data_IF_438455036432
#
_entry.id   IF_438455036432
#
_cell.length_a   1.000
_cell.length_b   1.000
_cell.length_c   1.000
_cell.angle_alpha   90.00
_cell.angle_beta   90.00
_cell.angle_gamma   90.00
#
_symmetry.space_group_name_H-M   'P 1'
#
loop_
_entity.id
_entity.type
_entity.pdbx_description
1 polymer ?
#
# COMPACT_ATOMS: atom_id res chain seq x y z
N UNK A 1 4.06 -18.98 37.49
CA UNK A 1 3.20 -17.41 36.56
C UNK A 1 3.91 -17.09 35.84
N UNK A 2 4.89 -16.44 35.37
CA UNK A 2 5.32 -15.93 34.42
C UNK A 2 5.95 -16.99 33.26
N UNK A 3 6.43 -17.75 33.36
CA UNK A 3 6.62 -19.06 33.04
C UNK A 3 5.63 -19.84 32.07
N UNK A 4 4.42 -19.57 32.81
CA UNK A 4 2.74 -20.65 32.48
C UNK A 4 2.50 -19.19 30.85
N UNK A 5 2.68 -18.40 31.22
CA UNK A 5 2.46 -17.29 29.94
C UNK A 5 3.13 -17.40 28.68
N UNK A 6 4.85 -17.40 28.91
CA UNK A 6 5.63 -17.81 28.00
C UNK A 6 5.22 -19.18 27.27
N UNK A 7 5.46 -20.28 28.14
CA UNK A 7 4.63 -21.37 27.42
C UNK A 7 3.54 -21.39 26.76
N UNK A 8 2.15 -20.45 27.03
CA UNK A 8 1.19 -20.52 26.32
C UNK A 8 1.62 -19.68 25.10
N UNK A 9 2.39 -18.65 25.45
CA UNK A 9 2.37 -17.63 23.98
C UNK A 9 3.13 -18.96 22.89
N UNK A 10 3.82 -19.59 23.56
CA UNK A 10 4.73 -20.54 22.20
C UNK A 10 3.74 -21.22 21.58
N UNK A 11 3.04 -21.94 22.46
CA UNK A 11 1.68 -22.93 22.31
C UNK A 11 0.67 -21.85 21.25
N UNK A 12 0.71 -21.24 21.82
CA UNK A 12 -0.46 -20.46 20.53
C UNK A 12 0.36 -20.07 19.40
N UNK A 13 1.41 -19.76 19.74
CA UNK A 13 1.95 -19.08 18.27
C UNK A 13 2.09 -20.50 17.10
N UNK A 14 2.38 -21.74 17.77
CA UNK A 14 2.38 -22.86 16.77
C UNK A 14 0.88 -23.14 16.26
N UNK A 15 -0.03 -22.90 16.90
CA UNK A 15 -1.09 -23.05 16.34
C UNK A 15 -1.85 -21.90 15.72
N UNK A 16 -1.11 -21.05 15.58
CA UNK A 16 -1.64 -19.59 14.82
C UNK A 16 -1.55 -20.13 13.07
N UNK A 17 -2.78 -19.61 12.55
CA UNK A 17 -2.98 -19.95 11.08
C UNK A 17 -2.06 -19.77 9.91
N UNK A 18 -1.16 -20.37 9.38
CA UNK A 18 0.14 -19.54 8.32
C UNK A 18 -0.03 -18.38 7.57
N UNK A 19 -1.63 -18.00 7.52
CA UNK A 19 -1.61 -16.23 7.27
C UNK A 19 -1.80 -15.27 8.07
N UNK A 20 -1.99 -15.47 9.05
CA UNK A 20 -1.62 -14.52 10.72
C UNK A 20 -0.62 -14.59 10.70
N UNK A 21 0.76 -15.69 10.42
CA UNK A 21 1.72 -15.93 10.63
C UNK A 21 2.60 -15.03 9.68
N UNK A 22 2.19 -15.27 8.41
CA UNK A 22 2.66 -14.22 7.37
C UNK A 22 1.89 -13.04 7.57
N UNK A 23 1.28 -12.45 8.02
CA UNK A 23 0.96 -11.27 8.37
C UNK A 23 1.74 -10.67 9.27
N UNK A 24 2.04 -11.34 10.71
CA UNK A 24 3.25 -10.68 11.32
C UNK A 24 4.79 -10.47 11.15
N UNK A 25 5.16 -11.57 10.01
CA UNK A 25 6.35 -11.72 9.48
C UNK A 25 6.72 -11.28 8.05
N UNK A 26 5.70 -11.15 7.47
CA UNK A 26 5.69 -10.33 6.06
C UNK A 26 6.87 -9.61 5.95
N UNK A 27 7.71 -9.76 5.51
CA UNK A 27 8.89 -8.67 5.58
C UNK A 27 8.36 -7.85 3.84
N UNK A 28 7.79 -6.47 4.35
CA UNK A 28 7.19 -5.96 3.04
C UNK A 28 8.35 -5.47 2.60
N UNK A 29 8.85 -5.96 1.38
CA UNK A 29 10.02 -5.62 0.62
C UNK A 29 10.05 -4.42 -0.54
N UNK A 30 8.97 -3.92 -0.30
CA UNK A 30 8.12 -2.91 -0.72
C UNK A 30 8.44 -1.42 0.28
N UNK A 31 8.34 -1.88 1.36
CA UNK A 31 8.45 -0.71 2.39
C UNK A 31 9.91 -0.56 2.38
N UNK A 32 10.33 0.70 2.22
CA UNK A 32 11.97 0.69 2.55
C UNK A 32 12.26 1.60 3.76
N UNK A 33 13.38 1.77 4.53
CA UNK A 33 13.54 2.51 5.33
C UNK A 33 14.13 4.15 4.93
N UNK A 34 13.30 5.33 5.36
CA UNK A 34 13.33 6.81 5.23
C UNK A 34 14.28 7.18 6.17
N UNK A 35 15.15 8.21 5.70
CA UNK A 35 15.93 8.93 6.42
C UNK A 35 15.32 9.58 6.92
N UNK A 36 13.67 10.23 6.62
CA UNK A 36 13.43 11.48 7.13
C UNK A 36 11.99 11.07 8.05
N UNK A 37 12.02 9.48 7.66
CA UNK A 37 10.60 9.18 8.52
C UNK A 37 10.40 7.74 8.55
N UNK A 38 9.91 6.84 9.43
CA UNK A 38 9.91 5.77 9.70
C UNK A 38 9.85 4.43 8.58
N UNK A 39 9.02 5.02 7.50
CA UNK A 39 9.14 4.21 5.88
C UNK A 39 8.67 5.11 4.75
N UNK A 40 8.92 4.65 4.11
CA UNK A 40 8.92 4.93 2.03
C UNK A 40 8.32 3.37 1.87
N UNK A 41 7.84 3.85 0.54
CA UNK A 41 7.32 3.01 -0.59
C UNK A 41 8.60 3.32 -1.66
N UNK A 42 9.12 1.91 -2.02
CA UNK A 42 10.09 1.99 -3.25
C UNK A 42 9.34 2.65 -4.76
N UNK A 43 10.09 3.33 -4.75
CA UNK A 43 9.66 3.83 -6.25
C UNK A 43 9.77 3.37 -7.57
N UNK A 44 8.74 3.62 -8.68
CA UNK A 44 9.16 2.53 -9.84
C UNK A 44 8.99 0.62 -9.93
N UNK A 45 7.78 0.46 -8.57
CA UNK A 45 8.21 -0.65 -8.20
C UNK A 45 6.66 -1.34 -8.37
N UNK A 46 6.26 -2.18 -8.73
CA UNK A 46 5.31 -3.53 -9.24
C UNK A 46 4.94 -4.07 -8.08
N UNK A 47 4.29 -5.07 -6.61
CA UNK A 47 4.47 -6.03 -5.70
C UNK A 47 3.05 -6.69 -5.79
N UNK A 48 3.14 -8.08 -4.89
CA UNK A 48 2.08 -8.05 -4.85
C UNK A 48 1.92 -7.83 -3.28
N UNK A 49 1.34 -7.56 -2.33
CA UNK A 49 0.83 -7.00 -0.88
C UNK A 49 -0.15 -8.02 -0.67
N UNK A 50 -0.36 -8.17 0.85
CA UNK A 50 -1.42 -8.91 1.71
C UNK A 50 -2.05 -8.03 2.69
N UNK A 51 -3.53 -8.40 2.94
CA UNK A 51 -3.79 -7.84 4.04
C UNK A 51 -4.72 -8.62 4.58
N UNK A 52 -5.11 -9.22 5.49
CA UNK A 52 -5.63 -10.00 6.05
C UNK A 52 -5.58 -11.52 5.30
N UNK A 53 -7.03 -11.82 4.29
CA UNK A 53 -6.89 -12.80 3.38
C UNK A 53 -6.82 -12.23 2.33
N UNK A 54 -6.59 -11.31 1.75
CA UNK A 54 -6.90 -10.29 0.33
C UNK A 54 -5.49 -9.91 0.07
N UNK A 55 -5.13 -10.33 -1.20
CA UNK A 55 -3.58 -10.34 -1.71
C UNK A 55 -4.28 -9.38 -2.93
N UNK A 56 -3.04 -8.00 -3.08
CA UNK A 56 -3.77 -6.91 -3.69
C UNK A 56 -2.69 -6.92 -4.55
N UNK A 57 -2.31 -5.92 -5.52
CA UNK A 57 -1.14 -5.70 -6.66
C UNK A 57 -1.45 -3.88 -6.16
N UNK A 58 0.01 -3.95 -6.01
CA UNK A 58 0.45 -2.44 -5.29
C UNK A 58 1.64 -1.68 -6.77
N UNK A 59 1.36 -1.09 -7.52
CA UNK A 59 2.11 -0.13 -8.49
C UNK A 59 2.64 1.45 -7.30
N UNK A 60 3.77 1.74 -7.60
CA UNK A 60 4.45 2.63 -7.51
C UNK A 60 5.19 3.52 -8.52
N UNK A 61 4.90 5.12 -8.50
CA UNK A 61 5.65 5.79 -9.23
C UNK A 61 6.64 6.17 -8.81
N UNK A 62 7.66 7.20 -10.02
CA UNK A 62 8.96 7.40 -9.61
C UNK A 62 9.37 8.30 -8.40
N UNK A 63 8.35 9.11 -7.53
CA UNK A 63 8.21 9.63 -6.47
C UNK A 63 8.03 8.79 -5.23
N UNK A 64 7.71 7.26 -5.75
CA UNK A 64 7.33 6.34 -4.55
C UNK A 64 5.92 6.54 -3.60
N UNK A 65 5.16 7.08 -4.74
CA UNK A 65 3.84 7.06 -4.05
C UNK A 65 2.97 6.17 -5.12
N UNK A 66 1.40 5.30 -4.05
CA UNK A 66 1.03 4.41 -5.18
C UNK A 66 -0.28 5.11 -6.36
N UNK A 67 0.43 4.36 -7.27
CA UNK A 67 -0.37 4.86 -8.53
C UNK A 67 -1.13 3.31 -9.12
N UNK A 68 -1.73 3.91 -10.71
CA UNK A 68 -2.25 3.07 -11.28
C UNK A 68 -1.48 2.15 -11.83
N UNK A 69 -0.84 2.71 -12.10
CA UNK A 69 0.94 1.92 -12.94
C UNK A 69 2.32 2.91 -12.69
N UNK A 70 2.91 1.76 -13.31
CA UNK A 70 4.84 1.99 -12.93
C UNK A 70 4.87 3.42 -13.87
N UNK A 71 4.98 4.72 -13.63
CA UNK A 71 5.34 5.91 -14.44
C UNK A 71 5.94 7.01 -13.72
N UNK A 72 6.46 7.62 -14.50
CA UNK A 72 7.21 9.17 -14.12
C UNK A 72 6.46 9.88 -14.61
N UNK A 73 5.94 10.76 -13.13
CA UNK A 73 5.41 12.09 -12.95
C UNK A 73 5.64 13.58 -13.35
N UNK A 74 5.38 13.55 -14.56
CA UNK A 74 5.47 14.69 -15.47
C UNK A 74 5.55 16.26 -14.30
N UNK A 75 6.08 16.81 -14.16
CA UNK A 75 5.50 18.03 -13.57
C UNK A 75 5.47 19.46 -14.11
N UNK A 76 5.38 19.21 -15.75
CA UNK A 76 5.11 20.17 -16.70
C UNK A 76 3.39 19.77 -16.52
N UNK A 77 2.67 19.07 -16.22
CA UNK A 77 1.36 18.53 -16.11
C UNK A 77 0.76 19.19 -14.97
N UNK A 78 -0.44 19.24 -14.82
CA UNK A 78 -1.53 19.15 -13.68
C UNK A 78 -1.62 17.56 -13.03
N UNK A 79 -0.62 18.04 -12.22
CA UNK A 79 -0.75 17.08 -10.49
C UNK A 79 -1.38 17.33 -10.02
N UNK A 80 -2.01 16.24 -9.47
CA UNK A 80 -2.93 16.42 -7.72
C UNK A 80 -2.24 15.24 -7.00
N UNK A 81 -1.84 15.61 -5.78
CA UNK A 81 -0.99 14.66 -4.90
C UNK A 81 -2.05 14.71 -3.42
N UNK A 82 -2.52 13.59 -3.47
CA UNK A 82 -3.21 13.02 -2.17
C UNK A 82 -2.37 12.55 -1.11
N UNK A 83 -2.51 13.57 -0.01
CA UNK A 83 -1.41 13.15 1.28
C UNK A 83 -2.70 12.52 2.23
N UNK A 84 -1.84 11.64 3.67
CA UNK A 84 -2.83 11.05 4.39
C UNK A 84 -2.34 9.76 5.14
N UNK A 85 -3.12 9.22 5.58
CA UNK A 85 -2.40 8.17 6.80
C UNK A 85 -2.64 6.73 5.49
N UNK A 86 -2.73 5.64 6.42
CA UNK A 86 -2.90 4.28 5.38
C UNK A 86 -4.09 3.97 4.86
N UNK A 87 -5.33 4.92 5.32
CA UNK A 87 -6.56 5.27 4.33
C UNK A 87 -6.27 5.76 3.05
N UNK A 88 -5.66 6.59 3.36
CA UNK A 88 -5.30 7.75 1.76
C UNK A 88 -4.36 6.91 0.98
N UNK A 89 -3.33 5.80 1.56
CA UNK A 89 -2.35 4.96 0.83
C UNK A 89 -3.60 3.55 0.44
N UNK A 90 -4.51 3.97 0.70
CA UNK A 90 -5.54 2.79 1.06
C UNK A 90 -4.96 1.48 0.89
N UNK A 91 -4.34 1.30 1.94
CA UNK A 91 -4.00 -0.46 2.58
C UNK A 91 -4.70 -1.59 2.47
N UNK A 92 -4.63 -2.55 1.37
CA UNK A 92 -5.81 -3.85 1.44
C UNK A 92 -6.49 -3.79 0.04
N UNK A 93 -6.21 -2.62 -0.38
CA UNK A 93 -6.95 -2.18 -1.87
C UNK A 93 -5.88 -2.24 -2.80
N UNK A 94 -6.32 -2.35 -4.12
CA UNK A 94 -5.56 -2.19 -5.52
C UNK A 94 -5.86 -0.11 -5.63
N UNK A 95 -5.10 -0.14 -6.82
CA UNK A 95 -5.08 1.52 -7.02
C UNK A 95 -6.60 2.07 -6.80
N UNK A 96 -7.74 1.73 -8.01
CA UNK A 96 -8.50 1.73 -8.39
C UNK A 96 -9.91 1.67 -7.59
N UNK A 97 -9.39 0.32 -6.50
CA UNK A 97 -10.58 0.34 -5.10
C UNK A 97 -10.51 1.35 -4.51
N UNK A 98 -9.33 2.32 -4.40
CA UNK A 98 -8.87 2.88 -3.44
C UNK A 98 -10.00 4.75 -3.49
N UNK A 99 -10.26 5.36 -2.59
CA UNK A 99 -11.36 6.64 -2.95
C UNK A 99 -10.20 7.85 -3.75
N UNK A 100 -8.89 7.67 -3.92
CA UNK A 100 -7.95 8.08 -4.66
C UNK A 100 -7.63 8.16 -5.87
N UNK A 101 -8.40 6.81 -6.26
CA UNK A 101 -8.25 6.12 -7.82
C UNK A 101 -9.84 6.52 -8.31
N UNK A 102 -10.76 6.24 -7.35
CA UNK A 102 -11.99 6.45 -7.90
C UNK A 102 -12.41 7.64 -8.42
N UNK A 103 -11.85 8.77 -7.49
CA UNK A 103 -11.28 10.74 -7.37
C UNK A 103 -10.54 10.67 -8.86
N UNK A 104 -9.69 10.14 -9.09
CA UNK A 104 -8.54 10.08 -10.13
C UNK A 104 -9.76 9.75 -11.60
N UNK A 105 -10.35 8.77 -11.56
CA UNK A 105 -11.21 8.28 -12.78
C UNK A 105 -12.03 9.74 -13.03
N UNK A 106 -12.95 9.73 -11.99
CA UNK A 106 -13.70 10.49 -12.39
C UNK A 106 -13.50 12.05 -12.80
N UNK A 107 -11.91 12.49 -12.42
CA UNK A 107 -11.64 13.40 -12.72
C UNK A 107 -10.94 13.67 -14.36
N UNK A 108 -10.51 12.56 -14.42
CA UNK A 108 -10.29 12.61 -16.12
C UNK A 108 -11.16 12.27 -17.10
N UNK A 109 -12.42 12.13 -16.76
CA UNK A 109 -13.86 11.83 -17.24
C UNK A 109 -14.30 13.10 -17.88
N UNK A 110 -14.07 13.93 -16.75
CA UNK A 110 -14.71 15.35 -16.45
C UNK A 110 -13.68 16.37 -17.26
N UNK A 111 -12.60 15.89 -17.53
CA UNK A 111 -11.21 16.88 -18.30
C UNK A 111 -11.39 16.63 -19.73
N UNK A 112 -11.90 15.11 -19.89
CA UNK A 112 -11.77 15.05 -21.12
C UNK A 112 -13.37 15.92 -22.34
N UNK A 113 -14.14 15.79 -21.14
CA UNK A 113 -15.55 15.92 -21.43
C UNK A 113 -15.09 17.80 -21.68
N UNK A 114 -14.53 18.32 -20.97
CA UNK A 114 -14.15 19.70 -21.04
C UNK A 114 -13.14 20.25 -22.12
N UNK A 115 -12.56 19.56 -22.56
CA UNK A 115 -11.92 19.56 -23.88
C UNK A 115 -12.17 19.66 -24.99
N UNK A 116 -13.85 19.65 -25.08
CA UNK A 116 -14.39 19.99 -26.70
C UNK A 116 -14.96 21.41 -26.61
#
# INVERSE_FOLDING_TARGET
IFFLYLVIDIVIFFFLPSEIKNDLFVNRAHRIKSYYYHHDLRSNASYKDSWGYNNYLVHTNNLGFKDKSIRDVNFKEKNILFIGDSFTEGVGLKFDETYVGIISEKLKKIIQILKF
#
